data_IF_302613854026
#
_entry.id   IF_302613854026
#
_cell.length_a   1.000
_cell.length_b   1.000
_cell.length_c   1.000
_cell.angle_alpha   90.00
_cell.angle_beta   90.00
_cell.angle_gamma   90.00
#
_symmetry.space_group_name_H-M   'P 1'
#
loop_
_entity.id
_entity.type
_entity.pdbx_description
1 polymer ?
#
# COMPACT_ATOMS: atom_id res chain seq x y z
N UNK A 1 10.80 17.39 7.60
CA UNK A 1 9.89 16.63 7.89
C UNK A 1 8.75 16.39 6.67
N UNK A 2 8.39 17.15 6.31
CA UNK A 2 7.63 17.00 5.51
C UNK A 2 7.56 16.39 3.83
N UNK A 3 8.93 16.74 3.63
CA UNK A 3 9.12 16.31 2.41
C UNK A 3 9.75 15.19 1.36
N UNK A 4 9.92 14.51 2.73
CA UNK A 4 10.81 13.32 2.53
C UNK A 4 9.65 12.03 2.82
N UNK A 5 9.00 12.15 4.07
CA UNK A 5 7.45 11.49 3.91
C UNK A 5 6.90 11.49 2.22
N UNK A 6 6.82 12.34 2.14
CA UNK A 6 5.61 12.57 0.16
C UNK A 6 6.74 11.32 -0.27
N UNK A 7 7.73 11.58 -0.65
CA UNK A 7 8.97 10.39 -1.35
C UNK A 7 8.33 9.20 -1.25
N UNK A 8 8.69 8.57 -0.12
CA UNK A 8 8.35 7.34 0.37
C UNK A 8 6.87 7.10 -0.14
N UNK A 9 5.76 8.22 -0.10
CA UNK A 9 4.26 7.56 -0.36
C UNK A 9 4.61 7.30 -1.77
N UNK A 10 4.55 8.18 -2.62
CA UNK A 10 4.76 8.44 -4.07
C UNK A 10 5.83 7.08 -4.29
N UNK A 11 6.98 6.78 -3.88
CA UNK A 11 7.71 5.95 -4.50
C UNK A 11 6.55 4.57 -3.95
N UNK A 12 6.51 4.36 -3.14
CA UNK A 12 5.05 3.56 -2.44
C UNK A 12 3.77 3.18 -3.46
N UNK A 13 3.15 4.10 -3.81
CA UNK A 13 2.27 4.30 -4.70
C UNK A 13 2.74 4.16 -6.18
N UNK A 14 3.40 4.01 -6.73
CA UNK A 14 3.77 3.88 -8.16
C UNK A 14 4.51 2.58 -7.81
N UNK A 15 4.77 2.18 -6.69
CA UNK A 15 5.70 0.66 -7.20
C UNK A 15 4.07 -0.29 -6.91
N UNK A 16 3.46 0.00 -5.90
CA UNK A 16 1.97 -0.95 -5.36
C UNK A 16 0.94 -0.98 -6.84
N UNK A 17 0.83 0.33 -7.95
CA UNK A 17 0.42 0.80 -8.70
C UNK A 17 0.79 -0.50 -10.16
N UNK A 18 2.44 -0.64 -10.03
CA UNK A 18 2.88 -0.90 -10.80
C UNK A 18 2.71 -2.77 -10.82
N UNK A 19 2.64 -2.93 -9.35
CA UNK A 19 2.68 -4.30 -8.73
C UNK A 19 1.03 -4.94 -8.84
N UNK A 20 -0.07 -4.01 -8.85
CA UNK A 20 -1.13 -4.40 -9.17
C UNK A 20 -1.69 -4.69 -10.91
N UNK A 21 -1.04 -3.32 -11.64
CA UNK A 21 -1.31 -3.73 -12.73
C UNK A 21 -0.36 -5.15 -13.51
N UNK A 22 0.63 -6.01 -13.04
CA UNK A 22 1.28 -6.39 -13.17
C UNK A 22 0.74 -7.89 -12.66
N UNK A 23 0.06 -8.02 -11.54
CA UNK A 23 -0.76 -9.44 -11.02
C UNK A 23 -2.53 -9.25 -11.53
N UNK A 24 -2.58 -7.97 -12.44
CA UNK A 24 -4.12 -8.18 -13.10
C UNK A 24 -3.80 -8.67 -14.46
N UNK A 25 -2.85 -8.25 -15.24
CA UNK A 25 -2.08 -8.90 -16.14
C UNK A 25 -1.94 -10.59 -16.16
N UNK A 26 -1.43 -10.79 -15.04
CA UNK A 26 -0.78 -12.03 -15.13
C UNK A 26 -1.85 -13.15 -14.79
N UNK A 27 -3.06 -12.60 -13.78
CA UNK A 27 -4.87 -13.31 -13.43
C UNK A 27 -5.44 -13.09 -14.72
N UNK A 28 -5.07 -12.35 -15.82
CA UNK A 28 -6.35 -12.39 -16.94
C UNK A 28 -5.47 -13.30 -17.97
N UNK A 29 -3.90 -13.56 -17.99
CA UNK A 29 -3.45 -14.59 -18.86
C UNK A 29 -3.67 -16.06 -18.45
N UNK A 30 -3.79 -16.02 -17.17
CA UNK A 30 -3.58 -17.28 -15.99
C UNK A 30 -4.66 -18.23 -15.56
N UNK A 31 -5.66 -17.05 -15.74
CA UNK A 31 -7.14 -17.67 -15.17
C UNK A 31 -6.66 -17.65 -13.44
N UNK A 32 -5.48 -17.12 -12.66
CA UNK A 32 -5.37 -17.74 -11.76
C UNK A 32 -6.15 -16.56 -10.77
N UNK A 33 -6.84 -16.81 -9.65
CA UNK A 33 -8.01 -16.67 -8.73
C UNK A 33 -6.91 -15.94 -7.60
N UNK A 34 -6.02 -16.45 -7.47
CA UNK A 34 -4.94 -16.26 -6.28
C UNK A 34 -4.09 -14.67 -6.76
N UNK A 35 -3.85 -14.32 -8.44
CA UNK A 35 -2.79 -13.16 -8.80
C UNK A 35 -4.39 -11.98 -9.04
N UNK A 36 -5.49 -12.38 -8.93
CA UNK A 36 -6.89 -11.47 -9.19
C UNK A 36 -6.79 -11.32 -7.79
N UNK A 37 -6.98 -12.04 -6.68
CA UNK A 37 -6.73 -11.42 -5.14
C UNK A 37 -5.85 -10.38 -4.78
N UNK A 38 -4.58 -11.37 -4.86
CA UNK A 38 -3.18 -10.42 -5.00
C UNK A 38 -3.32 -8.84 -5.38
N UNK A 39 -3.75 -8.91 -6.94
CA UNK A 39 -4.05 -7.76 -7.89
C UNK A 39 -4.85 -6.42 -6.62
N UNK A 40 -5.87 -7.13 -6.66
CA UNK A 40 -6.86 -6.43 -5.34
C UNK A 40 -6.64 -5.89 -4.39
N UNK A 41 -5.30 -6.74 -3.44
CA UNK A 41 -4.63 -6.19 -2.43
C UNK A 41 -3.81 -5.33 -2.68
N UNK A 42 -3.07 -5.45 -3.94
CA UNK A 42 -1.81 -4.03 -4.60
C UNK A 42 -2.93 -2.93 -5.08
N UNK A 43 -3.86 -3.00 -5.65
CA UNK A 43 -4.76 -1.90 -6.20
C UNK A 43 -5.33 -1.06 -4.41
N UNK A 44 -5.85 -2.00 -3.27
CA UNK A 44 -6.43 -1.45 -2.28
C UNK A 44 -4.75 -0.20 -1.35
N UNK A 45 -3.92 -0.87 -1.30
CA UNK A 45 -2.65 -0.05 -0.94
C UNK A 45 -1.85 0.95 -1.64
N UNK A 46 -2.25 1.16 -3.17
CA UNK A 46 -2.37 2.12 -3.70
C UNK A 46 -3.32 3.28 -3.76
N UNK A 47 -4.70 2.49 -3.12
CA UNK A 47 -6.07 3.41 -2.85
C UNK A 47 -5.37 4.14 -1.17
N UNK A 48 -4.68 3.41 -0.68
CA UNK A 48 -4.46 3.71 0.94
C UNK A 48 -3.35 4.69 0.63
N UNK A 49 -2.14 4.74 0.24
CA UNK A 49 -1.53 5.78 -0.39
C UNK A 49 -1.94 7.37 -1.02
N UNK A 50 -2.96 7.11 -1.56
CA UNK A 50 -3.50 8.37 -2.29
C UNK A 50 -4.53 8.70 -1.32
N UNK A 51 -5.00 8.54 -0.22
CA UNK A 51 -5.74 8.39 1.24
C UNK A 51 -4.79 9.42 1.81
N UNK A 52 -3.30 8.50 1.87
CA UNK A 52 -2.36 9.58 2.65
C UNK A 52 -1.79 10.95 2.49
N UNK A 53 -1.84 11.15 1.13
CA UNK A 53 -1.27 11.76 0.39
C UNK A 53 -2.13 13.22 0.05
N UNK A 54 -3.95 12.94 0.36
CA UNK A 54 -4.66 13.74 0.38
C UNK A 54 -5.13 14.46 1.55
N UNK A 55 -4.90 13.16 2.52
CA UNK A 55 -4.78 13.80 4.38
C UNK A 55 -3.62 14.73 4.44
N UNK A 56 -2.40 14.52 4.45
CA UNK A 56 -1.51 15.15 4.45
C UNK A 56 -1.64 16.62 3.59
N UNK A 57 -2.17 16.76 1.85
CA UNK A 57 -2.81 17.54 1.58
C UNK A 57 -3.62 18.81 2.50
N UNK A 58 -5.11 17.95 2.88
CA UNK A 58 -5.79 18.29 3.90
C UNK A 58 -5.20 19.41 5.34
N UNK A 59 -4.30 18.69 5.92
CA UNK A 59 -3.45 19.00 6.80
C UNK A 59 -2.91 20.43 7.37
N UNK A 60 -2.95 20.48 5.82
CA UNK A 60 -1.75 21.50 5.34
C UNK A 60 -2.65 22.83 4.78
N UNK A 61 -3.86 23.06 4.95
CA UNK A 61 -4.40 24.36 4.85
C UNK A 61 -4.40 25.12 6.38
N UNK A 62 -5.09 26.40 6.02
CA UNK A 62 -4.40 27.72 6.89
C UNK A 62 -5.79 27.49 8.12
N UNK A 63 -5.93 28.22 8.88
CA UNK A 63 -7.19 28.27 9.50
C UNK A 63 -8.31 28.88 9.19
N UNK A 64 -9.76 28.60 9.55
CA UNK A 64 -11.06 29.13 9.11
C UNK A 64 -11.69 29.37 10.07
N UNK A 65 -12.68 30.03 10.22
CA UNK A 65 -13.72 30.24 10.81
C UNK A 65 -14.56 28.67 11.86
N UNK A 66 -14.32 27.96 10.44
CA UNK A 66 -14.78 26.13 11.02
C UNK A 66 -13.78 25.77 11.38
N UNK A 67 -12.51 26.01 11.24
CA UNK A 67 -11.44 24.94 12.17
C UNK A 67 -10.47 26.30 12.29
N UNK A 68 -10.23 26.93 13.89
CA UNK A 68 -9.65 27.86 14.41
C UNK A 68 -8.40 27.30 14.71
N UNK A 69 -8.27 26.13 14.80
CA UNK A 69 -6.62 25.53 14.95
C UNK A 69 -6.23 25.49 13.79
N UNK A 70 -6.93 25.21 12.21
CA UNK A 70 -6.28 24.28 11.03
C UNK A 70 -6.80 22.87 11.29
N UNK A 71 -6.15 22.94 10.45
CA UNK A 71 -6.42 21.02 9.73
C UNK A 71 -5.85 20.33 10.03
N UNK A 72 -4.93 20.40 10.96
CA UNK A 72 -3.64 19.37 11.63
C UNK A 72 -3.96 18.23 12.02
N UNK A 73 -5.27 18.03 11.96
CA UNK A 73 -6.36 16.38 12.30
C UNK A 73 -6.47 15.65 11.31
N UNK A 74 -6.34 16.15 10.46
CA UNK A 74 -7.13 15.57 9.15
C UNK A 74 -5.96 14.52 8.66
N UNK A 75 -4.54 14.49 9.20
CA UNK A 75 -3.67 13.47 9.04
C UNK A 75 -4.10 12.34 9.70
N UNK A 76 -4.38 12.28 10.67
CA UNK A 76 -4.96 11.34 12.00
C UNK A 76 -6.12 10.86 11.43
N UNK A 77 -7.06 11.28 11.00
CA UNK A 77 -8.32 10.86 10.64
C UNK A 77 -8.32 9.82 9.05
N UNK A 78 -7.63 10.78 8.13
CA UNK A 78 -7.21 9.82 7.08
C UNK A 78 -6.80 8.50 7.11
N UNK A 79 -5.37 8.80 8.22
CA UNK A 79 -4.42 7.51 8.42
C UNK A 79 -5.46 6.44 9.29
N UNK A 80 -6.92 7.14 10.22
CA UNK A 80 -7.82 5.96 10.54
C UNK A 80 -8.79 5.49 9.82
N UNK A 81 -9.09 5.80 8.55
CA UNK A 81 -10.10 5.77 7.79
C UNK A 81 -8.65 4.81 6.92
N UNK A 82 -7.45 4.68 6.46
CA UNK A 82 -6.88 3.81 5.40
C UNK A 82 -6.46 2.63 6.71
N UNK A 83 -6.42 2.53 7.66
CA UNK A 83 -6.45 1.83 8.67
C UNK A 83 -7.61 0.62 8.94
N UNK A 84 -8.76 1.25 8.75
CA UNK A 84 -9.98 0.54 8.50
C UNK A 84 -10.06 -0.22 7.04
N UNK A 85 -10.12 0.81 5.99
CA UNK A 85 -9.72 0.06 4.70
C UNK A 85 -8.94 -1.30 4.45
N UNK A 86 -8.34 -1.30 4.90
CA UNK A 86 -6.33 -2.19 5.23
C UNK A 86 -7.27 -3.26 5.94
N UNK A 87 -8.21 -3.15 7.46
CA UNK A 87 -8.89 -3.98 7.91
C UNK A 87 -10.22 -4.81 7.25
N UNK A 88 -10.69 -3.89 6.80
CA UNK A 88 -12.16 -4.47 6.22
C UNK A 88 -12.34 -5.27 4.32
N UNK A 89 -11.75 -4.32 3.75
CA UNK A 89 -11.21 -4.88 2.39
C UNK A 89 -9.86 -5.77 2.06
N UNK A 90 -8.77 -5.51 2.90
CA UNK A 90 -7.56 -6.49 2.96
C UNK A 90 -7.78 -7.49 3.30
N UNK A 91 -8.40 -7.57 4.78
CA UNK A 91 -8.73 -9.03 5.64
C UNK A 91 -10.04 -10.16 4.98
N UNK A 92 -11.17 -9.01 4.62
CA UNK A 92 -12.14 -9.60 3.86
C UNK A 92 -12.33 -10.12 2.75
N UNK A 93 -11.83 -9.66 2.01
CA UNK A 93 -11.34 -9.83 0.30
C UNK A 93 -10.54 -11.74 0.37
N UNK A 94 -9.25 -11.09 1.49
CA UNK A 94 -8.85 -12.31 1.78
C UNK A 94 -9.00 -14.15 2.39
N UNK A 95 -10.00 -13.56 3.37
CA UNK A 95 -11.20 -14.67 3.77
C UNK A 95 -12.07 -15.09 2.97
N UNK A 96 -12.61 -14.43 2.07
CA UNK A 96 -13.68 -14.68 1.08
C UNK A 96 -12.76 -15.57 0.02
N UNK A 97 -11.65 -15.25 -0.67
CA UNK A 97 -11.00 -15.94 -1.51
C UNK A 97 -10.72 -17.06 -0.81
N UNK A 98 -9.81 -16.89 0.58
CA UNK A 98 -9.68 -18.34 1.50
C UNK A 98 -10.70 -19.57 1.54
N UNK A 99 -11.74 -19.06 1.97
CA UNK A 99 -13.17 -19.60 1.87
C UNK A 99 -13.54 -20.43 0.56
N UNK A 100 -13.52 -19.65 -0.81
CA UNK A 100 -13.96 -20.36 -2.16
C UNK A 100 -12.78 -20.98 -2.22
N UNK A 101 -11.75 -20.80 -1.79
CA UNK A 101 -10.68 -21.82 -2.42
C UNK A 101 -10.83 -23.54 -1.80
N UNK A 102 -11.41 -23.49 -0.29
CA UNK A 102 -11.53 -24.42 0.50
C UNK A 102 -12.51 -25.32 -0.51
N UNK A 103 -13.89 -25.05 -0.92
CA UNK A 103 -14.84 -25.41 -1.13
C UNK A 103 -14.62 -25.45 -2.85
N UNK A 104 -14.21 -24.44 -3.59
CA UNK A 104 -13.77 -24.48 -4.74
C UNK A 104 -12.60 -24.78 -5.29
N UNK A 105 -11.81 -25.60 -4.95
CA UNK A 105 -10.20 -25.45 -5.45
C UNK A 105 -9.96 -25.81 -6.78
N UNK A 106 -9.23 -24.97 -7.28
CA UNK A 106 -8.83 -24.59 -8.78
C UNK A 106 -7.29 -25.30 -8.35
N UNK A 107 -7.02 -25.97 -9.47
CA UNK A 107 -5.95 -26.52 -9.63
C UNK A 107 -5.10 -25.77 -10.94
N UNK A 108 -3.69 -25.15 -10.12
CA UNK A 108 -2.87 -24.09 -11.13
C UNK A 108 -2.04 -24.78 -12.10
N UNK A 109 -2.26 -24.75 -13.48
CA UNK A 109 -1.86 -25.09 -14.93
C UNK A 109 -0.40 -24.98 -14.63
N UNK A 110 -0.10 -23.50 -14.54
CA UNK A 110 0.84 -23.51 -14.70
C UNK A 110 1.79 -22.64 -14.02
N UNK A 111 2.27 -22.69 -13.10
CA UNK A 111 2.91 -21.69 -11.44
C UNK A 111 4.02 -20.42 -12.37
N UNK A 112 4.31 -20.89 -13.09
CA UNK A 112 5.64 -19.92 -13.79
C UNK A 112 5.74 -18.78 -13.98
N UNK A 113 3.94 -18.29 -14.50
CA UNK A 113 3.79 -16.94 -14.58
C UNK A 113 3.67 -16.34 -13.28
N UNK A 114 2.93 -17.28 -11.97
CA UNK A 114 3.24 -16.94 -10.81
C UNK A 114 4.26 -16.31 -10.11
N UNK A 115 5.08 -17.18 -10.57
CA UNK A 115 6.87 -17.25 -9.60
C UNK A 115 7.21 -16.19 -10.52
N UNK A 116 7.09 -15.68 -11.51
CA UNK A 116 7.61 -14.34 -12.27
C UNK A 116 7.31 -13.14 -12.21
N UNK A 117 6.11 -12.82 -11.68
CA UNK A 117 5.30 -11.82 -11.13
C UNK A 117 5.75 -11.45 -9.61
N UNK A 118 5.52 -12.62 -8.96
CA UNK A 118 6.04 -12.68 -7.46
C UNK A 118 7.56 -12.19 -7.44
N UNK A 119 8.57 -12.58 -8.13
CA UNK A 119 9.81 -11.46 -8.20
C UNK A 119 9.65 -10.96 -8.69
N UNK A 120 8.81 -10.16 -9.84
CA UNK A 120 8.84 -8.64 -10.10
C UNK A 120 8.44 -7.69 -9.19
N UNK A 121 7.42 -8.32 -8.24
CA UNK A 121 7.03 -7.66 -7.02
C UNK A 121 7.82 -7.25 -5.80
N UNK A 122 8.55 -8.84 -5.83
CA UNK A 122 10.03 -8.46 -5.07
C UNK A 122 10.63 -7.53 -4.96
N UNK A 123 11.11 -6.97 -6.61
CA UNK A 123 12.04 -6.39 -7.01
C UNK A 123 11.70 -4.98 -6.67
N UNK A 124 10.47 -4.53 -7.12
CA UNK A 124 9.64 -3.47 -6.81
C UNK A 124 9.83 -3.28 -5.14
N UNK A 125 8.72 -4.05 -4.31
CA UNK A 125 8.80 -3.46 -2.78
C UNK A 125 9.73 -3.09 -2.26
N UNK A 126 11.24 -3.93 -3.06
CA UNK A 126 12.73 -3.94 -2.19
C UNK A 126 13.41 -2.40 -2.37
N UNK A 127 12.40 -2.05 -3.65
CA UNK A 127 13.17 -0.69 -3.89
C UNK A 127 12.56 0.37 -3.12
N UNK A 128 11.51 0.39 -3.40
CA UNK A 128 10.15 1.02 -2.48
C UNK A 128 10.54 1.11 -0.80
N UNK A 129 10.96 0.00 -0.09
CA UNK A 129 11.32 -0.22 1.21
C UNK A 129 12.93 -0.07 1.39
N UNK A 130 13.82 -0.13 0.11
CA UNK A 130 14.97 1.10 -0.09
C UNK A 130 15.02 2.13 0.28
N UNK A 131 13.92 2.95 -0.33
CA UNK A 131 13.61 4.60 -0.32
C UNK A 131 13.55 4.87 1.14
N UNK A 132 12.40 4.29 1.56
CA UNK A 132 11.68 4.16 2.70
C UNK A 132 12.88 4.44 3.85
N UNK A 133 13.87 3.04 4.07
CA UNK A 133 14.87 3.02 4.65
C UNK A 133 15.64 4.23 4.78
N UNK A 134 16.54 4.57 3.53
CA UNK A 134 17.16 5.71 3.22
C UNK A 134 16.60 7.05 3.92
N UNK A 135 15.30 6.85 3.85
CA UNK A 135 14.64 8.52 4.16
C UNK A 135 14.35 8.51 5.67
N UNK A 136 13.95 7.34 6.81
CA UNK A 136 14.49 6.97 7.73
C UNK A 136 15.81 6.96 8.71
N UNK A 137 16.65 6.36 7.68
CA UNK A 137 17.95 6.50 8.16
C UNK A 137 18.62 8.41 8.30
N UNK A 138 18.33 8.88 7.20
CA UNK A 138 18.24 10.51 7.13
C UNK A 138 17.19 11.28 7.99
N UNK A 139 16.56 10.98 8.78
CA UNK A 139 15.41 11.07 9.33
C UNK A 139 15.39 11.38 10.94
N UNK A 140 16.50 10.41 11.44
CA UNK A 140 17.18 9.30 12.80
C UNK A 140 18.25 10.01 13.22
N UNK A 141 18.85 10.62 12.37
CA UNK A 141 20.39 11.12 12.23
C UNK A 141 21.40 9.77 13.33
N UNK A 142 21.62 10.80 14.78
CA UNK A 142 22.61 9.76 15.15
C UNK A 142 21.28 9.36 16.70
N UNK A 143 20.46 9.08 16.38
CA UNK A 143 19.40 8.16 17.42
C UNK A 143 19.27 7.58 17.18
N UNK A 144 19.51 6.26 18.23
CA UNK A 144 18.63 4.92 18.12
C UNK A 144 17.59 4.10 17.35
N UNK A 145 17.26 3.28 16.61
CA UNK A 145 16.11 2.77 16.47
C UNK A 145 15.24 3.04 16.99
N UNK A 146 15.27 2.23 18.17
CA UNK A 146 14.15 2.75 19.48
C UNK A 146 13.88 4.00 19.90
N UNK A 147 14.49 4.92 19.42
CA UNK A 147 14.50 6.55 20.47
C UNK A 147 13.80 7.26 18.65
N UNK A 148 13.86 6.56 17.77
CA UNK A 148 13.28 7.29 16.35
C UNK A 148 11.96 6.83 16.15
N UNK A 149 11.57 5.49 16.54
CA UNK A 149 9.87 5.39 16.41
C UNK A 149 9.24 5.74 17.63
#
# INVERSE_FOLDING_TARGET
MASGSKKVIYAALIGNGLIAVTKFVAASITGSSAMFSEGIHSLVDTGNQGLLLYGIARSKRPADEKHPFGYGSEIYFWAFVVAILIFAVGAGVSMYEGMHKIFDPHVITDPTINYVVLGLAMIFEGVAWTIAYREFETTRGKKSIFQAV
#
